data_IF_547156952099
#
_entry.id   IF_547156952099
#
_cell.length_a   1.000
_cell.length_b   1.000
_cell.length_c   1.000
_cell.angle_alpha   90.00
_cell.angle_beta   90.00
_cell.angle_gamma   90.00
#
_symmetry.space_group_name_H-M   'P 1'
#
loop_
_entity.id
_entity.type
_entity.pdbx_description
1 polymer ?
2 polymer ?
#
# COMPACT_ATOMS: atom_id res chain seq x y z
N UNK A 1 12.05 10.94 -4.20
CA UNK A 1 11.80 11.60 -5.47
C UNK A 1 10.40 12.20 -5.44
N UNK A 2 10.23 13.33 -6.14
CA UNK A 2 8.99 14.08 -6.05
C UNK A 2 7.86 13.46 -6.85
N UNK A 3 8.14 12.49 -7.71
CA UNK A 3 7.06 11.78 -8.39
C UNK A 3 6.23 10.96 -7.41
N UNK A 4 6.91 10.29 -6.47
CA UNK A 4 6.24 9.60 -5.38
C UNK A 4 5.47 10.58 -4.51
N UNK A 5 6.01 11.79 -4.35
CA UNK A 5 5.34 12.83 -3.58
C UNK A 5 4.04 13.26 -4.22
N UNK A 6 4.06 13.50 -5.53
CA UNK A 6 2.85 13.97 -6.21
C UNK A 6 1.81 12.88 -6.32
N UNK A 7 2.24 11.64 -6.60
CA UNK A 7 1.27 10.55 -6.67
C UNK A 7 0.73 10.26 -5.28
N UNK A 8 1.52 10.51 -4.23
CA UNK A 8 1.05 10.32 -2.87
C UNK A 8 0.03 11.38 -2.50
N UNK A 9 0.28 12.62 -2.94
CA UNK A 9 -0.62 13.74 -2.69
C UNK A 9 -1.98 13.53 -3.34
N UNK A 10 -2.00 13.26 -4.65
CA UNK A 10 -3.29 13.08 -5.31
C UNK A 10 -3.92 11.74 -4.96
N UNK A 11 -3.10 10.76 -4.57
CA UNK A 11 -3.63 9.47 -4.17
C UNK A 11 -4.28 9.56 -2.80
N UNK A 12 -3.91 10.57 -2.02
CA UNK A 12 -4.66 10.86 -0.81
C UNK A 12 -5.90 11.68 -1.13
N UNK A 13 -5.74 12.75 -1.90
CA UNK A 13 -6.79 13.76 -1.99
C UNK A 13 -7.91 13.35 -2.95
N UNK A 14 -7.72 12.28 -3.72
CA UNK A 14 -8.82 11.82 -4.55
C UNK A 14 -9.91 11.14 -3.72
N UNK A 15 -9.54 10.59 -2.57
CA UNK A 15 -10.42 9.74 -1.79
C UNK A 15 -10.77 10.37 -0.45
N UNK A 16 -11.12 11.65 -0.44
CA UNK A 16 -11.38 12.32 0.83
C UNK A 16 -12.70 11.87 1.44
N UNK A 17 -13.64 11.44 0.60
CA UNK A 17 -15.02 11.26 1.06
C UNK A 17 -15.14 10.02 1.94
N UNK A 18 -14.49 8.93 1.56
CA UNK A 18 -14.60 7.71 2.35
C UNK A 18 -13.85 7.81 3.66
N UNK A 19 -12.68 8.43 3.65
CA UNK A 19 -11.83 8.43 4.84
C UNK A 19 -12.35 9.38 5.90
N UNK A 20 -13.19 10.34 5.52
CA UNK A 20 -13.73 11.25 6.51
C UNK A 20 -14.99 10.73 7.18
N UNK A 21 -15.22 9.42 7.19
CA UNK A 21 -16.32 8.86 7.96
C UNK A 21 -15.86 7.84 8.98
N UNK A 22 -15.02 6.88 8.58
CA UNK A 22 -14.64 5.78 9.45
C UNK A 22 -13.37 6.05 10.25
N UNK A 23 -13.10 7.31 10.59
CA UNK A 23 -11.90 7.67 11.36
C UNK A 23 -12.31 8.56 12.52
N UNK A 24 -12.01 8.13 13.74
CA UNK A 24 -12.15 8.99 14.91
C UNK A 24 -11.08 10.07 14.83
N UNK A 25 -11.47 11.32 15.06
CA UNK A 25 -10.55 12.41 14.79
C UNK A 25 -9.55 12.63 15.91
N UNK A 26 -9.96 12.44 17.16
CA UNK A 26 -9.12 12.87 18.27
C UNK A 26 -8.02 11.85 18.50
N UNK A 27 -8.27 10.57 18.23
CA UNK A 27 -7.42 9.53 18.80
C UNK A 27 -6.05 9.30 18.13
N UNK A 28 -5.61 10.25 17.31
CA UNK A 28 -4.29 10.15 16.72
C UNK A 28 -3.24 11.22 17.00
N UNK A 29 -3.61 12.49 17.18
CA UNK A 29 -2.59 13.53 17.23
C UNK A 29 -1.86 13.65 18.57
N UNK A 30 -1.38 12.52 19.06
CA UNK A 30 -0.27 12.47 20.00
C UNK A 30 0.90 11.72 19.38
N UNK A 31 0.60 10.70 18.57
CA UNK A 31 1.64 10.00 17.82
C UNK A 31 2.26 10.89 16.76
N UNK A 32 1.45 11.46 15.88
CA UNK A 32 2.00 12.32 14.84
C UNK A 32 2.42 13.68 15.38
N UNK A 33 2.02 14.00 16.62
CA UNK A 33 2.60 15.17 17.26
C UNK A 33 4.01 14.86 17.73
N UNK A 34 4.33 13.58 17.93
CA UNK A 34 5.70 13.22 18.27
C UNK A 34 6.60 13.22 17.04
N UNK A 35 6.01 13.16 15.85
CA UNK A 35 6.82 13.19 14.63
C UNK A 35 7.21 14.59 14.21
N UNK A 36 6.82 15.61 14.98
CA UNK A 36 7.18 17.01 14.81
C UNK A 36 6.67 17.56 13.47
N UNK A 37 5.51 17.07 13.03
CA UNK A 37 4.85 17.61 11.84
C UNK A 37 3.58 18.38 12.14
N UNK A 38 3.23 18.55 13.41
CA UNK A 38 1.94 19.12 13.78
C UNK A 38 2.06 19.73 15.16
N UNK A 39 1.36 20.84 15.38
CA UNK A 39 1.58 21.64 16.58
C UNK A 39 0.27 21.80 17.34
N UNK A 40 0.38 22.53 18.46
CA UNK A 40 -0.76 22.79 19.33
C UNK A 40 -1.79 23.68 18.66
N UNK A 41 -1.34 24.56 17.77
CA UNK A 41 -2.25 25.42 17.02
C UNK A 41 -3.17 24.60 16.14
N UNK A 42 -2.64 23.51 15.58
CA UNK A 42 -3.48 22.58 14.84
C UNK A 42 -4.48 21.89 15.74
N UNK A 43 -4.06 21.58 16.97
CA UNK A 43 -4.94 20.90 17.96
C UNK A 43 -6.11 21.82 18.32
N UNK A 44 -5.84 23.13 18.46
CA UNK A 44 -6.90 24.12 18.81
C UNK A 44 -7.78 24.38 17.58
N UNK A 45 -7.17 24.45 16.40
CA UNK A 45 -7.92 24.70 15.13
C UNK A 45 -8.86 23.52 14.87
N UNK A 46 -8.42 22.30 15.17
CA UNK A 46 -9.25 21.08 14.95
C UNK A 46 -10.39 21.06 15.97
N UNK A 47 -10.11 21.49 17.21
CA UNK A 47 -11.11 21.51 18.26
C UNK A 47 -12.10 22.66 18.09
N UNK A 48 -11.78 23.63 17.23
CA UNK A 48 -12.74 24.68 16.91
C UNK A 48 -13.94 24.14 16.13
N UNK A 49 -13.77 23.02 15.44
CA UNK A 49 -14.89 22.43 14.71
C UNK A 49 -15.92 21.86 15.67
N UNK A 50 -17.15 21.71 15.19
CA UNK A 50 -18.25 21.20 16.00
C UNK A 50 -18.84 19.90 15.47
N UNK A 51 -18.75 19.66 14.17
CA UNK A 51 -19.29 18.46 13.55
C UNK A 51 -18.30 17.33 13.74
N UNK A 52 -18.76 16.10 13.54
CA UNK A 52 -17.85 14.96 13.57
C UNK A 52 -17.00 14.92 12.31
N UNK A 53 -17.63 15.14 11.16
CA UNK A 53 -17.01 14.86 9.88
C UNK A 53 -15.99 15.93 9.49
N UNK A 54 -16.25 17.18 9.84
CA UNK A 54 -15.41 18.26 9.36
C UNK A 54 -14.09 18.30 10.12
N UNK A 55 -14.09 17.77 11.34
CA UNK A 55 -12.85 17.48 12.04
C UNK A 55 -11.96 16.58 11.20
N UNK A 56 -12.53 15.47 10.72
CA UNK A 56 -11.79 14.55 9.87
C UNK A 56 -11.37 15.21 8.57
N UNK A 57 -12.22 16.09 8.05
CA UNK A 57 -11.89 16.78 6.81
C UNK A 57 -10.70 17.70 6.92
N UNK A 58 -10.72 18.61 7.90
CA UNK A 58 -9.64 19.57 8.01
C UNK A 58 -8.37 18.91 8.53
N UNK A 59 -8.51 17.86 9.35
CA UNK A 59 -7.35 17.09 9.78
C UNK A 59 -6.72 16.35 8.61
N UNK A 60 -7.54 15.79 7.74
CA UNK A 60 -7.03 15.05 6.60
C UNK A 60 -6.41 15.99 5.59
N UNK A 61 -6.95 17.21 5.52
CA UNK A 61 -6.46 18.25 4.57
C UNK A 61 -5.32 19.04 5.21
N UNK A 62 -5.04 18.74 6.47
CA UNK A 62 -3.95 19.44 7.20
C UNK A 62 -2.71 18.54 7.24
N UNK A 63 -2.60 17.63 6.31
CA UNK A 63 -1.45 16.70 6.24
C UNK A 63 -0.78 16.82 4.87
N UNK A 64 -1.40 17.57 3.95
CA UNK A 64 -0.85 17.76 2.61
C UNK A 64 0.15 18.91 2.57
N UNK A 65 1.14 18.81 3.45
CA UNK A 65 2.29 19.71 3.42
C UNK A 65 3.62 18.98 3.52
N UNK A 66 3.63 17.72 3.94
CA UNK A 66 4.80 16.86 3.95
C UNK A 66 4.45 15.51 3.33
N UNK A 67 5.37 14.94 2.56
CA UNK A 67 5.06 13.68 1.88
C UNK A 67 4.97 12.50 2.82
N UNK A 68 5.69 12.53 3.93
CA UNK A 68 5.82 11.38 4.81
C UNK A 68 4.70 11.28 5.83
N UNK A 69 3.64 12.08 5.69
CA UNK A 69 2.59 12.09 6.69
C UNK A 69 1.73 10.85 6.65
N UNK A 70 1.50 10.31 5.45
CA UNK A 70 0.59 9.17 5.28
C UNK A 70 1.09 7.95 6.02
N UNK A 71 2.42 7.74 6.00
CA UNK A 71 3.05 6.69 6.79
C UNK A 71 2.69 6.81 8.26
N UNK A 72 2.75 8.04 8.80
CA UNK A 72 2.38 8.25 10.19
C UNK A 72 0.90 7.98 10.39
N UNK A 73 0.08 8.30 9.38
CA UNK A 73 -1.34 7.98 9.45
C UNK A 73 -1.54 6.47 9.44
N UNK A 74 -0.67 5.75 8.73
CA UNK A 74 -0.70 4.30 8.84
C UNK A 74 -0.23 3.88 10.22
N UNK A 75 0.80 4.55 10.73
CA UNK A 75 1.58 4.01 11.84
C UNK A 75 0.79 3.98 13.14
N UNK A 76 0.07 5.06 13.43
CA UNK A 76 -0.83 5.05 14.59
C UNK A 76 -1.92 4.01 14.42
N UNK A 77 -2.44 3.86 13.20
CA UNK A 77 -3.38 2.79 12.93
C UNK A 77 -2.67 1.44 13.00
N UNK A 78 -1.39 1.42 12.64
CA UNK A 78 -0.58 0.25 12.93
C UNK A 78 -0.38 0.09 14.43
N UNK A 79 -0.27 1.20 15.16
CA UNK A 79 -0.01 1.17 16.59
C UNK A 79 -1.22 0.66 17.35
N UNK A 80 -2.32 1.39 17.30
CA UNK A 80 -3.55 0.89 17.89
C UNK A 80 -4.18 -0.07 16.90
N UNK A 81 -4.08 -1.35 17.20
CA UNK A 81 -4.62 -2.37 16.31
C UNK A 81 -6.11 -2.62 16.53
N UNK A 82 -6.90 -1.55 16.60
CA UNK A 82 -8.34 -1.73 16.73
C UNK A 82 -8.96 -1.97 15.37
N UNK A 83 -8.61 -1.15 14.39
CA UNK A 83 -9.05 -1.31 13.03
C UNK A 83 -7.84 -1.27 12.12
N UNK A 84 -7.83 -2.13 11.10
CA UNK A 84 -6.72 -2.13 10.16
C UNK A 84 -7.10 -2.44 8.72
N UNK A 85 -8.38 -2.58 8.40
CA UNK A 85 -8.76 -3.01 7.06
C UNK A 85 -8.69 -1.90 6.03
N UNK A 86 -8.39 -0.67 6.44
CA UNK A 86 -8.28 0.42 5.48
C UNK A 86 -6.96 0.37 4.73
N UNK A 87 -6.00 -0.40 5.26
CA UNK A 87 -4.62 -0.35 4.82
C UNK A 87 -4.47 -0.87 3.40
N UNK A 88 -4.96 -2.08 3.13
CA UNK A 88 -4.76 -2.63 1.80
C UNK A 88 -5.68 -1.97 0.79
N UNK A 89 -6.76 -1.34 1.26
CA UNK A 89 -7.60 -0.53 0.38
C UNK A 89 -6.84 0.68 -0.17
N UNK A 90 -6.27 1.49 0.72
CA UNK A 90 -5.53 2.66 0.25
C UNK A 90 -4.24 2.23 -0.45
N UNK A 91 -3.70 1.07 -0.05
CA UNK A 91 -2.52 0.53 -0.71
C UNK A 91 -2.81 0.16 -2.15
N UNK A 92 -3.95 -0.50 -2.40
CA UNK A 92 -4.33 -0.87 -3.75
C UNK A 92 -4.62 0.37 -4.59
N UNK A 93 -5.15 1.42 -3.95
CA UNK A 93 -5.29 2.70 -4.62
C UNK A 93 -3.94 3.26 -5.06
N UNK A 94 -2.93 3.16 -4.19
CA UNK A 94 -1.60 3.66 -4.52
C UNK A 94 -0.97 2.85 -5.65
N UNK A 95 -1.18 1.52 -5.64
CA UNK A 95 -0.69 0.68 -6.74
C UNK A 95 -1.34 1.05 -8.06
N UNK A 96 -2.64 1.37 -8.03
CA UNK A 96 -3.33 1.75 -9.26
C UNK A 96 -2.79 3.05 -9.83
N UNK A 97 -2.64 4.07 -8.98
CA UNK A 97 -2.22 5.36 -9.51
C UNK A 97 -0.74 5.32 -9.89
N UNK A 98 0.04 4.51 -9.17
CA UNK A 98 1.42 4.22 -9.54
C UNK A 98 1.50 3.54 -10.90
N UNK A 99 0.54 2.66 -11.20
CA UNK A 99 0.53 1.98 -12.49
C UNK A 99 0.22 2.95 -13.62
N UNK A 100 -0.70 3.89 -13.38
CA UNK A 100 -0.98 4.91 -14.40
C UNK A 100 0.23 5.80 -14.63
N UNK A 101 0.93 6.18 -13.56
CA UNK A 101 2.15 6.97 -13.71
C UNK A 101 3.24 6.19 -14.45
N UNK A 102 3.34 4.89 -14.17
CA UNK A 102 4.34 4.04 -14.82
C UNK A 102 4.06 3.91 -16.31
N UNK A 103 2.79 3.76 -16.68
CA UNK A 103 2.45 3.65 -18.09
C UNK A 103 2.58 5.00 -18.78
N UNK A 104 2.43 6.08 -18.03
CA UNK A 104 2.67 7.41 -18.58
C UNK A 104 4.16 7.71 -18.74
N UNK A 105 5.04 6.97 -18.05
CA UNK A 105 6.47 7.18 -18.22
C UNK A 105 6.94 6.85 -19.63
N UNK A 106 6.60 5.67 -20.13
CA UNK A 106 7.00 5.30 -21.48
C UNK A 106 5.90 5.66 -22.46
N UNK B 1 12.84 -20.47 -7.55
CA UNK B 1 12.35 -19.51 -6.57
C UNK B 1 13.48 -18.78 -5.88
N UNK B 2 13.81 -19.23 -4.67
CA UNK B 2 14.81 -18.55 -3.86
C UNK B 2 16.23 -18.86 -4.32
N UNK B 3 16.40 -19.91 -5.12
CA UNK B 3 17.74 -20.32 -5.52
C UNK B 3 18.27 -19.47 -6.67
N UNK B 4 17.39 -19.00 -7.54
CA UNK B 4 17.82 -18.46 -8.83
C UNK B 4 18.39 -17.05 -8.68
N UNK B 5 18.89 -16.52 -9.80
CA UNK B 5 19.68 -15.31 -9.79
C UNK B 5 18.82 -14.05 -9.75
N UNK B 6 19.49 -12.92 -9.90
CA UNK B 6 18.81 -11.62 -9.88
C UNK B 6 17.96 -11.28 -11.11
N UNK B 7 18.40 -11.44 -12.38
CA UNK B 7 17.62 -10.83 -13.47
C UNK B 7 16.29 -11.50 -13.74
N UNK B 8 16.21 -12.83 -13.59
CA UNK B 8 14.95 -13.53 -13.82
C UNK B 8 13.91 -13.15 -12.78
N UNK B 9 14.31 -13.16 -11.50
CA UNK B 9 13.41 -12.78 -10.42
C UNK B 9 13.03 -11.31 -10.51
N UNK B 10 13.99 -10.46 -10.87
CA UNK B 10 13.74 -9.03 -10.96
C UNK B 10 12.77 -8.70 -12.08
N UNK B 11 12.97 -9.30 -13.25
CA UNK B 11 12.07 -9.07 -14.38
C UNK B 11 10.69 -9.66 -14.12
N UNK B 12 10.63 -10.85 -13.52
CA UNK B 12 9.34 -11.47 -13.23
C UNK B 12 8.57 -10.66 -12.20
N UNK B 13 9.27 -10.10 -11.21
CA UNK B 13 8.62 -9.27 -10.21
C UNK B 13 8.15 -7.95 -10.79
N UNK B 14 8.98 -7.31 -11.63
CA UNK B 14 8.61 -6.01 -12.16
C UNK B 14 7.60 -6.14 -13.29
N UNK B 15 7.41 -7.36 -13.80
CA UNK B 15 6.31 -7.60 -14.73
C UNK B 15 5.03 -7.98 -14.00
N UNK B 16 5.16 -8.68 -12.87
CA UNK B 16 3.98 -9.08 -12.12
C UNK B 16 3.42 -7.92 -11.32
N UNK B 17 4.25 -6.91 -11.05
CA UNK B 17 3.80 -5.71 -10.35
C UNK B 17 2.79 -4.94 -11.19
N UNK B 18 3.15 -4.65 -12.44
CA UNK B 18 2.25 -3.99 -13.38
C UNK B 18 1.17 -4.97 -13.82
N UNK B 19 0.16 -5.09 -12.96
CA UNK B 19 -0.91 -6.06 -13.17
C UNK B 19 -2.24 -5.33 -13.37
N UNK B 20 -2.64 -5.03 -14.61
CA UNK B 20 -3.98 -4.50 -14.84
C UNK B 20 -5.06 -5.55 -14.71
N UNK B 21 -4.67 -6.82 -14.66
CA UNK B 21 -5.58 -7.92 -14.44
C UNK B 21 -6.24 -7.84 -13.07
N UNK B 22 -7.49 -8.28 -13.02
CA UNK B 22 -8.16 -8.42 -11.73
C UNK B 22 -7.56 -9.54 -10.91
N UNK B 23 -7.03 -10.56 -11.58
CA UNK B 23 -6.32 -11.64 -10.92
C UNK B 23 -4.86 -11.23 -10.72
N UNK B 24 -4.63 -10.26 -9.85
CA UNK B 24 -3.31 -9.70 -9.69
C UNK B 24 -2.44 -10.44 -8.70
N UNK B 25 -1.57 -9.71 -8.00
CA UNK B 25 -0.64 -10.35 -7.07
C UNK B 25 -1.35 -10.86 -5.84
N UNK B 26 -2.46 -10.21 -5.46
CA UNK B 26 -3.24 -10.69 -4.33
C UNK B 26 -3.93 -12.00 -4.67
N UNK B 27 -4.29 -12.17 -5.94
CA UNK B 27 -4.78 -13.46 -6.41
C UNK B 27 -3.67 -14.51 -6.38
N UNK B 28 -2.45 -14.13 -6.73
CA UNK B 28 -1.38 -15.11 -6.84
C UNK B 28 -0.89 -15.54 -5.46
N UNK B 29 -1.00 -14.65 -4.47
CA UNK B 29 -0.77 -15.05 -3.09
C UNK B 29 -1.85 -15.99 -2.57
N UNK B 30 -3.06 -15.89 -3.10
CA UNK B 30 -4.17 -16.76 -2.69
C UNK B 30 -4.29 -17.94 -3.65
N UNK B 31 -3.53 -18.99 -3.35
CA UNK B 31 -3.51 -20.16 -4.21
C UNK B 31 -4.51 -21.20 -3.73
N UNK B 32 -4.48 -22.35 -4.39
CA UNK B 32 -5.40 -23.43 -4.05
C UNK B 32 -4.89 -24.23 -2.86
N UNK B 33 -5.57 -24.07 -1.73
CA UNK B 33 -5.26 -24.89 -0.57
C UNK B 33 -3.96 -24.46 0.08
N UNK B 34 -2.95 -25.31 -0.04
CA UNK B 34 -1.64 -25.04 0.55
C UNK B 34 -0.91 -23.93 -0.20
N UNK B 41 -0.48 -15.45 8.76
CA UNK B 41 -1.80 -15.09 8.25
C UNK B 41 -1.78 -13.71 7.62
N UNK B 42 -2.06 -12.70 8.45
CA UNK B 42 -2.20 -11.35 7.93
C UNK B 42 -0.85 -10.70 7.67
N UNK B 43 0.21 -11.22 8.30
CA UNK B 43 1.49 -10.51 8.31
C UNK B 43 2.16 -10.55 6.94
N UNK B 44 1.95 -11.63 6.18
CA UNK B 44 2.48 -11.71 4.82
C UNK B 44 1.90 -10.60 3.95
N UNK B 45 0.56 -10.49 3.94
CA UNK B 45 -0.12 -9.52 3.09
C UNK B 45 0.20 -8.10 3.53
N UNK B 46 0.23 -7.86 4.84
CA UNK B 46 0.49 -6.51 5.34
C UNK B 46 1.92 -6.09 5.05
N UNK B 47 2.89 -6.99 5.20
CA UNK B 47 4.26 -6.58 4.98
C UNK B 47 4.58 -6.44 3.50
N UNK B 48 3.90 -7.20 2.63
CA UNK B 48 4.06 -6.94 1.20
C UNK B 48 3.41 -5.61 0.81
N UNK B 49 2.25 -5.32 1.40
CA UNK B 49 1.54 -4.10 1.06
C UNK B 49 2.20 -2.88 1.69
N UNK B 50 3.12 -3.09 2.63
CA UNK B 50 3.95 -1.98 3.10
C UNK B 50 5.29 -1.95 2.37
N UNK B 51 5.72 -3.08 1.81
CA UNK B 51 6.90 -3.09 0.95
C UNK B 51 6.66 -2.36 -0.35
N UNK B 52 5.40 -2.24 -0.77
CA UNK B 52 5.14 -1.53 -2.02
C UNK B 52 5.28 -0.01 -1.83
N UNK B 53 5.32 0.46 -0.58
CA UNK B 53 5.35 1.90 -0.33
C UNK B 53 6.69 2.52 -0.70
N UNK B 54 7.74 1.71 -0.79
CA UNK B 54 9.04 2.24 -1.17
C UNK B 54 9.04 2.60 -2.65
N UNK B 55 9.90 3.54 -3.09
CA UNK B 55 9.85 3.96 -4.50
C UNK B 55 10.27 2.89 -5.49
N UNK B 56 11.06 1.91 -5.07
CA UNK B 56 11.59 0.94 -6.01
C UNK B 56 11.15 -0.49 -5.71
N UNK B 57 9.99 -0.69 -5.11
CA UNK B 57 9.54 -2.01 -4.71
C UNK B 57 8.36 -2.52 -5.51
N UNK B 58 8.08 -3.80 -5.34
CA UNK B 58 6.90 -4.47 -5.85
C UNK B 58 6.33 -5.37 -4.76
N UNK B 59 5.03 -5.66 -4.80
CA UNK B 59 4.49 -6.71 -3.92
C UNK B 59 4.93 -8.07 -4.41
N UNK B 60 5.22 -8.11 -5.71
CA UNK B 60 5.66 -9.32 -6.39
C UNK B 60 6.98 -9.83 -5.83
N UNK B 61 7.90 -8.91 -5.51
CA UNK B 61 9.16 -9.29 -4.88
C UNK B 61 8.94 -9.93 -3.52
N UNK B 62 8.06 -9.33 -2.71
CA UNK B 62 7.72 -9.87 -1.41
C UNK B 62 7.06 -11.23 -1.52
N UNK B 63 6.20 -11.41 -2.53
CA UNK B 63 5.51 -12.68 -2.71
C UNK B 63 6.44 -13.77 -3.23
N UNK B 64 7.36 -13.42 -4.13
CA UNK B 64 8.34 -14.39 -4.61
C UNK B 64 9.33 -14.78 -3.53
N UNK B 65 9.74 -13.83 -2.68
CA UNK B 65 10.54 -14.19 -1.52
C UNK B 65 9.77 -15.08 -0.56
N UNK B 66 8.47 -14.82 -0.38
CA UNK B 66 7.66 -15.65 0.50
C UNK B 66 7.54 -17.08 -0.02
N UNK B 67 7.29 -17.23 -1.32
CA UNK B 67 7.17 -18.57 -1.88
C UNK B 67 8.51 -19.27 -2.03
N UNK B 68 9.61 -18.51 -2.09
CA UNK B 68 10.92 -19.14 -1.99
C UNK B 68 11.22 -19.60 -0.57
N UNK B 69 10.69 -18.88 0.42
CA UNK B 69 10.77 -19.35 1.80
C UNK B 69 9.84 -20.54 2.03
N UNK B 70 8.80 -20.66 1.21
CA UNK B 70 7.95 -21.85 1.25
C UNK B 70 8.70 -23.09 0.80
N UNK B 71 9.71 -22.92 -0.04
CA UNK B 71 10.36 -24.05 -0.67
C UNK B 71 9.74 -24.45 -1.98
N UNK B 72 9.05 -23.53 -2.66
CA UNK B 72 8.47 -23.82 -3.96
C UNK B 72 9.57 -23.95 -5.00
N UNK B 73 9.29 -24.72 -6.04
CA UNK B 73 10.22 -24.97 -7.13
C UNK B 73 9.66 -24.28 -8.38
N UNK B 74 10.52 -24.10 -9.39
CA UNK B 74 10.18 -23.30 -10.56
C UNK B 74 9.09 -23.97 -11.39
N UNK B 75 9.17 -25.30 -11.54
CA UNK B 75 8.12 -26.03 -12.25
C UNK B 75 6.82 -26.04 -11.46
N UNK B 76 6.93 -26.10 -10.13
CA UNK B 76 5.76 -26.02 -9.25
C UNK B 76 5.06 -24.68 -9.39
N UNK B 77 5.83 -23.60 -9.34
CA UNK B 77 5.27 -22.26 -9.52
C UNK B 77 4.71 -22.08 -10.93
N UNK B 78 5.33 -22.72 -11.93
CA UNK B 78 4.79 -22.65 -13.28
C UNK B 78 3.47 -23.41 -13.39
N UNK B 79 3.31 -24.48 -12.60
CA UNK B 79 2.01 -25.14 -12.50
C UNK B 79 0.97 -24.22 -11.87
N UNK B 80 1.36 -23.49 -10.82
CA UNK B 80 0.45 -22.51 -10.23
C UNK B 80 0.13 -21.38 -11.20
N UNK B 81 1.07 -21.03 -12.08
CA UNK B 81 0.83 -19.98 -13.05
C UNK B 81 -0.06 -20.46 -14.19
N UNK B 82 0.03 -21.74 -14.53
CA UNK B 82 -0.92 -22.30 -15.48
C UNK B 82 -2.31 -22.39 -14.86
N UNK B 83 -2.37 -22.64 -13.55
CA UNK B 83 -3.63 -22.53 -12.83
C UNK B 83 -4.13 -21.09 -12.78
N UNK B 84 -3.20 -20.13 -12.85
CA UNK B 84 -3.54 -18.71 -12.84
C UNK B 84 -4.13 -18.26 -14.18
N UNK B 85 -3.99 -19.11 -15.21
CA UNK B 85 -4.72 -19.07 -16.49
C UNK B 85 -4.55 -17.75 -17.25
N UNK B 86 -3.43 -17.08 -17.01
CA UNK B 86 -2.93 -16.02 -17.88
C UNK B 86 -1.64 -16.50 -18.53
N UNK B 87 -1.75 -16.94 -19.79
CA UNK B 87 -0.60 -17.56 -20.45
C UNK B 87 0.40 -16.52 -20.93
N UNK B 88 0.03 -15.24 -20.88
CA UNK B 88 0.96 -14.17 -21.21
C UNK B 88 2.08 -14.08 -20.18
N UNK B 89 1.78 -14.47 -18.94
CA UNK B 89 2.80 -14.48 -17.90
C UNK B 89 3.77 -15.64 -18.11
N UNK B 90 3.27 -16.79 -18.58
CA UNK B 90 4.11 -17.98 -18.71
C UNK B 90 5.10 -17.84 -19.86
N UNK B 91 4.73 -17.10 -20.90
CA UNK B 91 5.65 -16.86 -22.00
C UNK B 91 6.58 -15.69 -21.67
#
# INVERSE_FOLDING_TARGET
>A
EEDLTEVKKDALENLRVYLCEKIIAERHFDHLRAKKILSREDTEEISCRTSSRKRAGKLLDYLQENPKGLDTLVESIRREKTQNFLIQKITDEVLKLRNIKLEHLK
>B
LNRLREPLLRRLSELLDQAPEGRGWRRLAELAGSRGRLRLSCLDLEQCSLKVLEPEGSPSLCLLKLMGEKGCTVTELSDFLQAMEHTEVLQL
#
